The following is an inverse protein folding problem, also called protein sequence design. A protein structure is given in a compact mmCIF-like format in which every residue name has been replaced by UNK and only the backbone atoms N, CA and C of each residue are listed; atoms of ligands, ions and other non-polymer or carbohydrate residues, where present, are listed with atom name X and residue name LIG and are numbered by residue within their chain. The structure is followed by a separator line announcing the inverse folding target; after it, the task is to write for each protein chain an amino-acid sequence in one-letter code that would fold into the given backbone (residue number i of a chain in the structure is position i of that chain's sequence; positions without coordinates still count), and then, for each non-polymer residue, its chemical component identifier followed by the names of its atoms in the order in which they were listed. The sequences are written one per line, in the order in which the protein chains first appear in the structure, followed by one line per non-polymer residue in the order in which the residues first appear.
data_IF_989247998804
#
_entry.id   IF_989247998804
#
_cell.length_a   1.000
_cell.length_b   1.000
_cell.length_c   1.000
_cell.angle_alpha   90.00
_cell.angle_beta   90.00
_cell.angle_gamma   90.00
#
_symmetry.space_group_name_H-M   'P 1'
#
loop_
_entity.id
_entity.type
_entity.pdbx_description
1 polymer ?
#
# COMPACT_ATOMS: atom_id res chain seq x y z
N UNK A 1 9.25 24.19 -20.10
CA UNK A 1 8.20 24.14 -18.94
C UNK A 1 8.44 22.66 -18.26
N UNK A 2 8.97 22.97 -17.11
CA UNK A 2 9.67 21.54 -17.20
C UNK A 2 8.31 21.29 -15.78
N UNK A 3 8.00 20.25 -16.26
CA UNK A 3 6.92 19.54 -14.86
C UNK A 3 7.65 18.79 -13.87
N UNK A 4 7.32 19.49 -12.71
CA UNK A 4 8.00 18.98 -10.84
C UNK A 4 7.09 17.38 -11.11
N UNK A 5 7.83 16.34 -10.68
CA UNK A 5 7.50 15.56 -10.39
C UNK A 5 6.40 15.41 -9.35
N UNK A 6 5.32 15.08 -9.17
CA UNK A 6 4.59 15.00 -8.04
C UNK A 6 5.35 14.17 -7.27
N UNK A 7 4.82 14.19 -5.48
CA UNK A 7 5.47 14.06 -4.74
C UNK A 7 4.99 12.92 -4.81
N UNK A 8 5.82 11.73 -4.59
CA UNK A 8 5.37 10.42 -4.20
C UNK A 8 6.54 10.36 -3.35
N UNK A 9 5.64 9.69 -1.81
CA UNK A 9 5.74 9.79 -0.59
C UNK A 9 7.66 9.11 0.28
N UNK A 10 8.01 10.53 0.65
CA UNK A 10 9.06 10.63 0.79
C UNK A 10 9.55 9.98 2.03
N UNK A 11 8.64 8.97 3.09
CA UNK A 11 8.09 8.08 3.55
C UNK A 11 8.69 6.53 3.04
N UNK A 12 8.66 6.12 2.14
CA UNK A 12 9.12 5.44 1.11
C UNK A 12 10.55 5.50 0.52
N UNK A 13 10.57 6.39 0.39
CA UNK A 13 11.86 6.80 -0.80
C UNK A 13 13.11 6.65 0.66
N UNK A 14 12.65 6.84 1.44
CA UNK A 14 13.87 6.85 3.18
C UNK A 14 14.41 5.85 3.32
N UNK A 15 13.67 4.66 2.81
CA UNK A 15 13.66 3.18 3.27
C UNK A 15 14.07 2.35 2.04
N UNK A 16 14.05 2.70 1.01
CA UNK A 16 14.30 2.40 -0.46
C UNK A 16 16.06 2.85 -0.47
N UNK A 17 16.91 2.00 -0.66
CA UNK A 17 18.31 2.78 -0.81
C UNK A 17 18.16 3.59 -2.35
N UNK A 18 18.76 4.29 -2.26
CA UNK A 18 18.82 5.08 -3.60
C UNK A 18 19.64 3.99 -4.82
N UNK A 19 19.08 4.00 -6.10
CA UNK A 19 19.63 3.12 -6.78
C UNK A 19 21.06 3.13 -7.44
N UNK A 20 21.29 1.36 -6.26
CA UNK A 20 22.90 1.18 -6.47
C UNK A 20 23.28 0.64 -4.43
N UNK A 21 22.77 1.20 -4.13
CA UNK A 21 23.82 0.52 -2.71
C UNK A 21 22.58 -0.12 -1.96
N UNK A 22 22.95 -1.27 -1.64
CA UNK A 22 22.52 -2.25 -0.68
C UNK A 22 20.69 -3.50 -1.68
N UNK A 23 20.82 -3.51 -2.83
CA UNK A 23 20.65 -4.52 -3.80
C UNK A 23 21.14 -5.21 -4.14
N UNK A 24 20.75 -6.32 -3.78
CA UNK A 24 21.32 -8.06 -4.06
C UNK A 24 20.05 -8.71 -5.07
N UNK A 25 21.15 -9.27 -6.26
CA UNK A 25 19.82 -10.28 -6.76
C UNK A 25 19.70 -11.71 -5.81
N UNK A 26 18.65 -11.99 -5.67
CA UNK A 26 18.06 -12.90 -5.04
C UNK A 26 17.51 -13.84 -5.93
N UNK A 27 17.01 -15.24 -5.90
CA UNK A 27 16.06 -15.99 -6.70
C UNK A 27 15.06 -16.28 -6.42
N UNK A 28 13.85 -15.89 -7.22
CA UNK A 28 12.86 -15.46 -7.39
C UNK A 28 11.78 -16.65 -6.21
N UNK A 29 12.38 -18.25 -6.75
CA UNK A 29 11.97 -19.28 -5.30
C UNK A 29 12.16 -19.19 -4.19
N UNK A 30 13.04 -18.03 -3.59
CA UNK A 30 13.48 -18.34 -2.23
C UNK A 30 12.73 -16.44 -1.70
N UNK A 31 11.61 -16.15 -2.30
CA UNK A 31 11.22 -15.38 -1.42
C UNK A 31 9.28 -15.66 -1.77
N UNK A 32 8.91 -15.51 -0.30
CA UNK A 32 7.31 -15.91 -0.65
C UNK A 32 6.41 -14.76 -0.40
N UNK A 33 5.31 -15.09 -0.48
CA UNK A 33 4.40 -13.74 -0.31
C UNK A 33 4.63 -13.23 1.37
N UNK A 34 4.06 -12.14 1.68
CA UNK A 34 3.44 -12.12 3.14
C UNK A 34 1.78 -12.44 2.81
N UNK A 35 1.36 -13.89 3.54
CA UNK A 35 -0.14 -14.05 4.01
C UNK A 35 -1.03 -12.78 4.05
N UNK A 36 -0.64 -12.17 4.92
CA UNK A 36 -0.83 -10.89 5.97
C UNK A 36 -1.20 -9.72 4.99
N UNK A 37 -0.83 -9.81 3.76
CA UNK A 37 -0.96 -8.90 2.50
C UNK A 37 -2.16 -7.80 2.40
N UNK A 38 -2.49 -6.88 2.64
CA UNK A 38 -4.00 -6.00 2.55
C UNK A 38 -4.70 -6.59 1.06
N UNK A 39 -3.72 -6.25 -0.06
CA UNK A 39 -4.26 -6.27 -1.44
C UNK A 39 -4.62 -7.67 -1.73
N UNK A 40 -5.23 -8.38 -2.02
CA UNK A 40 -5.46 -9.58 -2.42
C UNK A 40 -5.66 -9.47 -3.93
N UNK A 41 -6.27 -8.54 -4.34
CA UNK A 41 -6.99 -8.71 -5.76
C UNK A 41 -5.76 -7.98 -7.12
N UNK A 42 -5.63 -8.39 -8.17
CA UNK A 42 -5.15 -7.40 -9.18
C UNK A 42 -5.77 -7.80 -10.50
N UNK A 43 -6.08 -6.53 -10.89
CA UNK A 43 -6.21 -7.09 -12.57
C UNK A 43 -5.40 -7.71 -13.37
N UNK A 44 -6.18 -8.79 -13.44
CA UNK A 44 -4.87 -9.32 -14.60
C UNK A 44 -4.57 -8.70 -15.40
N UNK A 45 -5.00 -8.17 -16.48
CA UNK A 45 -4.98 -7.55 -17.61
C UNK A 45 -3.78 -6.67 -17.37
N UNK A 46 -3.95 -5.74 -16.15
CA UNK A 46 -2.35 -4.93 -15.64
C UNK A 46 -1.44 -5.26 -15.18
N UNK A 47 -1.60 -6.82 -14.98
CA UNK A 47 -0.63 -7.73 -14.33
C UNK A 47 0.53 -8.33 -15.17
N UNK A 48 -0.12 -8.57 -16.32
CA UNK A 48 0.10 -8.89 -17.85
C UNK A 48 1.01 -8.20 -18.76
N UNK A 49 0.74 -6.74 -18.53
CA UNK A 49 1.12 -5.45 -19.17
C UNK A 49 2.93 -5.79 -18.43
N UNK A 50 2.58 -5.64 -17.17
CA UNK A 50 3.68 -5.44 -16.35
C UNK A 50 4.63 -6.60 -16.50
N UNK A 51 3.99 -7.73 -16.68
CA UNK A 51 5.07 -8.72 -16.76
C UNK A 51 5.83 -9.09 -18.40
N UNK A 52 4.89 -8.41 -19.57
CA UNK A 52 5.35 -8.34 -20.92
C UNK A 52 6.71 -6.94 -20.56
N UNK A 53 6.32 -6.13 -19.93
CA UNK A 53 7.44 -5.12 -19.76
C UNK A 53 8.69 -5.66 -19.01
N UNK A 54 8.63 -6.33 -18.51
CA UNK A 54 9.72 -7.40 -17.41
C UNK A 54 10.59 -8.58 -18.12
N UNK A 55 9.74 -8.92 -19.14
CA UNK A 55 10.56 -9.45 -19.62
C UNK A 55 11.37 -9.21 -20.98
N UNK A 56 11.10 -7.61 -21.27
CA UNK A 56 11.59 -6.35 -22.33
C UNK A 56 13.00 -6.29 -21.27
N UNK A 57 13.00 -5.41 -20.22
CA UNK A 57 13.30 -4.24 -19.74
C UNK A 57 14.21 -4.93 -18.01
N UNK A 58 13.52 -6.30 -17.98
CA UNK A 58 14.03 -6.81 -16.22
C UNK A 58 12.67 -6.39 -15.15
N UNK A 59 12.97 -6.36 -14.04
CA UNK A 59 12.59 -5.91 -12.94
C UNK A 59 13.66 -4.22 -12.37
N UNK A 60 12.96 -3.26 -12.80
CA UNK A 60 13.99 -1.94 -12.45
C UNK A 60 13.49 -1.65 -11.31
N UNK A 61 12.43 -2.03 -10.80
CA UNK A 61 12.48 -1.34 -9.27
C UNK A 61 12.47 -2.84 -8.26
N UNK A 62 13.61 -2.47 -7.33
CA UNK A 62 13.83 -4.04 -6.39
C UNK A 62 12.37 -3.97 -5.35
N UNK A 63 12.23 -5.13 -5.12
CA UNK A 63 11.27 -5.57 -4.00
C UNK A 63 11.99 -5.43 -2.71
N UNK A 64 10.89 -5.20 -1.48
CA UNK A 64 11.16 -4.92 -0.38
C UNK A 64 11.00 -6.35 0.02
N UNK A 65 12.21 -7.25 0.97
CA UNK A 65 12.02 -8.35 1.50
C UNK A 65 12.67 -8.51 2.71
N UNK A 66 12.45 -8.84 3.78
CA UNK A 66 13.01 -9.13 5.51
C UNK A 66 13.28 -11.44 5.15
N UNK A 67 14.57 -11.52 5.81
CA UNK A 67 14.65 -12.46 6.15
C UNK A 67 13.68 -13.74 7.13
N UNK A 68 13.15 -14.79 6.55
CA UNK A 68 12.67 -15.62 7.07
C UNK A 68 12.62 -17.08 6.77
N UNK A 69 12.77 -17.57 8.14
CA UNK A 69 13.63 -19.05 8.05
C UNK A 69 14.32 -19.19 7.45
N UNK A 70 14.68 -19.72 5.40
CA UNK A 70 15.77 -20.41 5.13
C UNK A 70 15.42 -19.75 3.42
N UNK A 71 14.88 -18.69 4.00
CA UNK A 71 14.59 -18.08 3.00
C UNK A 71 13.63 -16.10 3.17
N UNK A 72 13.40 -15.97 2.25
CA UNK A 72 12.86 -14.39 2.57
C UNK A 72 11.32 -13.91 2.44
N UNK A 73 10.41 -13.22 3.07
CA UNK A 73 9.17 -12.96 3.15
C UNK A 73 9.11 -11.74 2.31
N UNK A 74 8.02 -11.31 1.18
CA UNK A 74 8.37 -9.88 0.68
C UNK A 74 7.26 -9.13 2.12
N UNK A 75 8.20 -7.78 1.56
CA UNK A 75 7.23 -6.69 2.70
C UNK A 75 6.85 -5.83 1.55
N UNK A 76 7.32 -5.68 -0.06
CA UNK A 76 6.87 -4.66 -0.36
C UNK A 76 6.97 -4.80 -2.07
N UNK A 77 6.29 -4.44 -2.55
CA UNK A 77 6.30 -5.07 -4.07
C UNK A 77 5.38 -5.64 -4.52
N UNK A 78 4.22 -6.83 -4.11
CA UNK A 78 3.42 -7.79 -4.39
C UNK A 78 3.13 -7.71 -5.88
N UNK A 79 2.69 -6.74 -6.85
CA UNK A 79 3.19 -6.80 -7.86
C UNK A 79 3.61 -7.09 -9.08
N UNK A 80 4.78 -6.42 -8.13
CA UNK A 80 6.18 -6.99 -8.77
C UNK A 80 6.37 -8.53 -9.49
N UNK A 81 6.19 -8.56 -7.68
CA UNK A 81 6.30 -10.03 -7.80
C UNK A 81 5.86 -10.70 -8.41
N UNK A 82 4.53 -10.64 -8.25
CA UNK A 82 3.46 -11.72 -9.59
C UNK A 82 3.66 -11.52 -10.82
N UNK A 83 4.16 -10.47 -11.14
CA UNK A 83 4.70 -10.10 -12.75
C UNK A 83 5.74 -10.47 -13.20
N UNK A 84 6.74 -10.52 -11.66
CA UNK A 84 8.12 -11.69 -12.29
C UNK A 84 7.54 -12.84 -12.38
N UNK A 85 7.20 -13.63 -11.27
CA UNK A 85 6.64 -14.67 -11.69
C UNK A 85 5.93 -15.22 -12.91
N UNK A 86 4.65 -14.69 -13.73
CA UNK A 86 4.36 -14.64 -14.93
C UNK A 86 5.49 -14.20 -16.15
N UNK A 87 5.98 -13.37 -15.41
CA UNK A 87 7.74 -13.11 -16.70
C UNK A 87 8.80 -14.40 -16.50
N UNK A 88 8.62 -15.49 -15.90
CA UNK A 88 9.20 -16.24 -15.40
C UNK A 88 10.68 -15.84 -15.55
N UNK A 89 11.01 -14.80 -14.59
CA UNK A 89 12.02 -14.60 -14.23
C UNK A 89 12.86 -15.78 -13.03
N UNK A 90 14.16 -15.91 -13.38
CA UNK A 90 15.06 -16.89 -12.22
C UNK A 90 15.44 -16.07 -10.70
N UNK A 91 15.75 -14.81 -11.14
CA UNK A 91 16.36 -13.66 -10.21
C UNK A 91 15.58 -12.66 -10.23
N UNK A 92 15.45 -11.41 -9.15
CA UNK A 92 15.11 -9.96 -8.85
C UNK A 92 16.15 -9.60 -7.98
N UNK A 93 16.26 -8.31 -8.62
CA UNK A 93 16.71 -7.41 -7.44
C UNK A 93 15.92 -7.26 -6.57
N UNK A 94 16.34 -7.10 -5.36
CA UNK A 94 15.84 -6.82 -4.14
C UNK A 94 16.73 -6.22 -2.66
N UNK A 95 15.89 -5.67 -1.91
CA UNK A 95 16.66 -4.94 -0.83
C UNK A 95 16.42 -5.88 0.17
N UNK A 96 17.23 -6.64 1.27
CA UNK A 96 16.93 -7.09 2.48
C UNK A 96 16.58 -5.89 3.51
N UNK A 97 15.88 -6.18 4.64
CA UNK A 97 15.99 -5.52 5.76
C UNK A 97 15.23 -6.27 6.49
N UNK A 98 16.02 -6.34 7.48
CA UNK A 98 15.73 -6.74 8.92
C UNK A 98 14.70 -6.33 9.25
N UNK A 99 13.29 -6.67 9.45
CA UNK A 99 12.23 -6.12 9.81
C UNK A 99 11.44 -7.15 10.96
N UNK A 100 10.71 -6.65 11.59
CA UNK A 100 10.09 -7.24 12.94
C UNK A 100 8.67 -7.35 12.19
N UNK A 101 7.58 -8.09 12.62
CA UNK A 101 6.67 -8.68 11.90
C UNK A 101 5.50 -7.58 12.03
N UNK A 102 5.53 -6.44 13.14
CA UNK A 102 4.39 -4.97 13.07
C UNK A 102 5.41 -4.44 12.53
N UNK A 103 7.20 -3.95 12.09
CA UNK A 103 7.50 -3.29 11.00
C UNK A 103 7.25 -3.18 9.73
N UNK A 104 7.32 -4.42 9.03
CA UNK A 104 6.53 -5.43 7.88
C UNK A 104 5.45 -5.05 7.10
N UNK A 105 4.41 -5.14 8.59
CA UNK A 105 2.72 -5.31 8.60
C UNK A 105 2.56 -3.64 8.30
N UNK A 106 3.36 -2.87 9.19
CA UNK A 106 3.07 -1.15 9.16
C UNK A 106 3.68 -0.75 7.76
N UNK A 107 4.66 -0.98 7.17
CA UNK A 107 5.19 -1.01 5.86
C UNK A 107 4.06 -1.44 4.59
N UNK A 108 3.52 -2.71 4.72
CA UNK A 108 2.45 -3.06 3.74
C UNK A 108 1.46 -2.13 3.50
N UNK A 109 0.92 -1.80 5.18
CA UNK A 109 -0.66 -0.94 4.94
C UNK A 109 -0.28 0.73 4.49
N UNK A 110 1.16 1.15 4.59
CA UNK A 110 1.63 2.57 4.10
C UNK A 110 1.83 2.68 2.41
N UNK A 111 2.21 1.42 1.87
CA UNK A 111 2.13 0.74 0.57
C UNK A 111 0.65 1.20 -0.02
N UNK A 112 -0.22 -0.04 0.69
CA UNK A 112 -1.39 0.04 0.47
C UNK A 112 -2.33 1.37 0.26
N UNK A 113 -1.72 2.58 1.24
CA UNK A 113 -2.38 3.48 1.17
C UNK A 113 -2.13 4.68 0.48
N UNK A 114 -0.81 4.22 -0.40
CA UNK A 114 -0.52 4.99 -1.51
C UNK A 114 -0.77 4.63 -2.43
N UNK A 115 -1.87 3.57 -3.09
CA UNK A 115 -2.44 3.55 -4.52
C UNK A 115 -3.40 4.95 -4.51
N UNK A 116 -3.62 5.20 -5.46
CA UNK A 116 -4.64 6.33 -6.30
C UNK A 116 -5.87 5.74 -6.45
N UNK A 117 -6.24 4.66 -6.47
CA UNK A 117 -7.41 3.69 -6.57
C UNK A 117 -8.51 3.24 -5.68
N UNK A 118 -7.98 3.79 -4.41
CA UNK A 118 -8.68 3.32 -2.92
C UNK A 118 -10.01 4.31 -2.85
N UNK A 119 -10.43 3.29 -2.20
CA UNK A 119 -12.43 3.66 -1.89
C UNK A 119 -12.28 4.82 -0.51
N UNK A 120 -12.83 5.63 -0.48
CA UNK A 120 -13.03 6.62 0.74
C UNK A 120 -12.96 5.64 2.07
N UNK A 121 -13.67 4.21 1.70
CA UNK A 121 -13.94 3.71 3.38
C UNK A 121 -12.31 2.81 3.49
N UNK A 122 -11.76 2.09 2.32
CA UNK A 122 -10.73 1.49 2.19
C UNK A 122 -9.37 2.09 2.75
N UNK A 123 -9.87 3.88 2.56
CA UNK A 123 -8.60 4.45 2.76
C UNK A 123 -8.48 4.82 4.22
N UNK A 124 -10.00 4.93 4.99
CA UNK A 124 -10.50 5.10 6.28
C UNK A 124 -9.71 3.78 7.20
N UNK A 125 -10.13 2.75 6.66
CA UNK A 125 -9.98 1.62 7.37
C UNK A 125 -8.35 0.96 7.50
N UNK A 126 -7.45 1.67 6.44
CA UNK A 126 -6.24 1.47 6.41
C UNK A 126 -5.68 2.45 7.48
N UNK A 127 -5.87 3.85 7.79
CA UNK A 127 -5.07 4.77 8.47
C UNK A 127 -5.83 4.34 9.77
N UNK A 128 -7.10 3.57 10.65
CA UNK A 128 -7.71 3.09 11.13
C UNK A 128 -6.57 1.58 11.64
N UNK A 129 -6.35 0.71 10.49
CA UNK A 129 -5.06 -0.21 11.09
C UNK A 129 -3.82 0.03 11.66
N UNK A 130 -3.48 1.46 11.11
CA UNK A 130 -2.19 2.05 11.91
C UNK A 130 -2.41 2.87 12.54
N UNK A 131 -3.69 3.14 13.53
CA UNK A 131 -4.07 3.75 14.98
C UNK A 131 -4.00 2.52 15.45
N UNK A 132 -4.22 1.54 15.18
CA UNK A 132 -4.48 0.26 16.03
C UNK A 132 -3.59 -0.32 16.42
N UNK A 133 -2.56 -0.25 15.72
CA UNK A 133 -0.67 -0.26 16.03
C UNK A 133 0.01 0.66 16.76
N UNK A 134 -0.48 1.32 16.88
CA UNK A 134 -0.31 2.38 18.20
C UNK A 134 0.57 3.96 17.75
N UNK A 135 -0.05 4.00 16.41
CA UNK A 135 0.42 5.37 15.77
C UNK A 135 -0.62 6.45 16.00
N UNK A 136 -0.15 7.65 16.32
CA UNK A 136 -0.55 9.06 16.05
C UNK A 136 -1.73 8.89 14.80
N UNK A 137 -2.35 10.07 14.96
CA UNK A 137 -2.99 10.66 13.89
C UNK A 137 -1.91 11.09 12.80
N UNK A 138 -1.18 12.15 13.43
CA UNK A 138 -0.13 12.57 12.69
C UNK A 138 0.94 11.85 12.53
N UNK A 139 1.08 11.03 13.00
CA UNK A 139 2.48 9.64 12.48
C UNK A 139 2.01 9.33 11.31
N UNK A 140 0.45 9.12 11.24
CA UNK A 140 -0.13 8.26 10.20
C UNK A 140 0.08 9.33 9.09
N UNK A 141 -0.07 10.69 9.25
CA UNK A 141 -0.33 11.65 8.62
C UNK A 141 1.03 11.76 7.61
N UNK A 142 1.92 11.95 8.68
CA UNK A 142 3.47 11.75 7.79
C UNK A 142 4.08 11.31 7.36
N UNK A 143 3.60 9.51 7.42
CA UNK A 143 3.86 7.98 6.36
C UNK A 143 3.34 8.16 5.57
N UNK A 144 1.83 8.55 5.56
CA UNK A 144 1.08 8.65 3.57
C UNK A 144 1.46 9.37 3.46
N UNK A 145 2.22 10.80 3.14
CA UNK A 145 2.31 12.00 2.89
C UNK A 145 0.91 13.03 2.99
N UNK A 146 0.03 12.83 3.68
CA UNK A 146 -1.16 13.59 4.12
C UNK A 146 -1.10 14.65 4.94
N UNK A 147 -2.19 15.81 4.92
CA UNK A 147 -2.09 16.46 6.17
C UNK A 147 -2.89 15.41 7.23
N UNK A 148 -2.62 16.12 8.69
CA UNK A 148 -3.39 15.20 9.77
C UNK A 148 -4.67 15.48 9.51
N UNK A 149 -5.14 16.42 9.34
CA UNK A 149 -7.22 17.13 8.39
C UNK A 149 -7.61 15.85 7.89
N UNK A 150 -6.68 15.42 6.72
CA UNK A 150 -7.54 14.71 5.80
C UNK A 150 -7.30 13.44 6.25
N UNK A 151 -6.63 12.94 7.04
CA UNK A 151 -6.92 11.65 8.21
C UNK A 151 -7.67 11.93 9.12
N UNK A 152 -7.88 12.78 9.91
CA UNK A 152 -9.00 12.50 10.40
C UNK A 152 -10.39 12.54 10.20
N UNK A 153 -10.98 13.45 9.10
CA UNK A 153 -11.94 13.43 7.78
C UNK A 153 -11.93 11.99 7.74
N UNK A 154 -10.85 11.54 6.98
CA UNK A 154 -11.17 9.95 6.51
C UNK A 154 -12.01 8.93 7.68
N UNK A 155 -10.71 9.18 9.00
CA UNK A 155 -11.99 8.28 9.84
C UNK A 155 -13.07 8.60 10.12
N UNK A 156 -13.47 9.72 9.96
CA UNK A 156 -14.88 10.01 10.59
C UNK A 156 -15.71 9.34 9.78
N UNK A 157 -15.83 9.11 8.93
CA UNK A 157 -16.50 8.48 8.06
C UNK A 157 -17.06 7.00 8.63
N UNK A 158 -16.21 6.16 9.30
CA UNK A 158 -15.73 4.93 10.04
C UNK A 158 -17.14 5.16 10.92
N UNK A 159 -17.35 6.59 11.16
CA UNK A 159 -18.54 6.76 12.74
C UNK A 159 -20.24 6.73 11.63
N UNK A 160 -20.31 6.64 10.66
CA UNK A 160 -21.78 6.13 9.49
C UNK A 160 -22.07 4.76 9.63
N UNK A 161 -23.20 4.73 9.72
CA UNK A 161 -24.12 3.28 9.79
C UNK A 161 -23.46 2.23 8.68
N UNK A 162 -23.86 1.07 9.05
CA UNK A 162 -23.22 0.27 8.25
C UNK A 162 -24.08 0.40 6.56
N UNK A 163 -24.89 0.25 6.58
CA UNK A 163 -25.93 1.30 5.07
C UNK A 163 -25.12 1.93 4.14
N UNK A 164 -25.12 3.46 5.16
CA UNK A 164 -24.42 4.34 4.33
C UNK A 164 -23.08 3.93 4.24
N UNK A 165 -22.15 3.38 5.11
CA UNK A 165 -20.81 2.54 4.55
C UNK A 165 -20.97 1.48 3.77
N UNK A 166 -21.62 1.05 2.96
CA UNK A 166 -21.90 -0.08 2.20
C UNK A 166 -22.32 1.04 0.55
N UNK A 167 -23.02 2.03 0.77
CA UNK A 167 -23.47 2.72 -0.01
C UNK A 167 -22.22 3.84 -0.46
N UNK A 168 -21.23 3.45 0.56
CA UNK A 168 -20.11 5.21 -0.18
C UNK A 168 -19.09 3.74 -0.68
N UNK A 169 -19.30 2.85 -0.29
CA UNK A 169 -18.11 1.67 -1.22
C UNK A 169 -18.79 1.07 -2.32
N UNK A 170 -19.84 1.24 -2.77
CA UNK A 170 -20.34 1.04 -3.96
C UNK A 170 -20.30 2.34 -4.84
N UNK A 171 -20.07 3.22 -4.27
CA UNK A 171 -19.87 4.56 -5.31
C UNK A 171 -21.40 5.32 -5.35
N UNK A 172 -22.61 4.73 -4.25
CA UNK A 172 -24.28 5.60 -4.81
C UNK A 172 -24.29 6.14 -4.22
N UNK A 173 -23.18 6.86 -3.26
CA UNK A 173 -23.01 8.39 -2.51
C UNK A 173 -21.62 8.68 -2.68
N UNK A 174 -21.30 9.99 -2.42
CA UNK A 174 -19.96 10.51 -1.85
C UNK A 174 -19.36 10.44 -1.14
N UNK A 175 -18.08 10.29 -0.70
CA UNK A 175 -17.58 11.39 0.28
C UNK A 175 -17.91 12.72 0.95
N UNK A 176 -18.43 13.36 0.14
CA UNK A 176 -18.94 14.73 0.95
C UNK A 176 -20.42 14.56 1.17
N UNK A 177 -21.23 13.36 0.70
CA UNK A 177 -22.97 13.51 1.05
C UNK A 177 -22.23 12.39 2.24
N UNK A 178 -21.43 11.75 2.35
CA UNK A 178 -21.22 11.16 4.15
C UNK A 178 -20.85 11.64 4.76
N UNK A 179 -20.19 12.81 4.76
CA UNK A 179 -19.46 14.00 5.65
C UNK A 179 -20.66 14.36 6.00
N UNK A 180 -21.66 15.17 5.39
CA UNK A 180 -23.02 15.84 5.33
C UNK A 180 -24.31 15.01 6.15
N UNK A 181 -23.97 13.38 6.12
CA UNK A 181 -24.66 12.74 6.81
C UNK A 181 -24.27 12.60 8.30
N UNK A 182 -22.65 12.94 8.75
CA UNK A 182 -22.16 12.91 10.20
C UNK A 182 -22.43 14.05 10.88
N UNK A 183 -22.99 15.59 10.23
CA UNK A 183 -23.50 16.32 10.07
C UNK A 183 -24.46 16.36 11.34
N UNK A 184 -25.95 15.30 10.57
CA UNK A 184 -27.04 14.80 11.21
C UNK A 184 -26.37 14.56 12.53
N UNK A 185 -27.25 14.49 13.98
CA UNK A 185 -27.59 13.44 15.02
C UNK A 185 -27.57 12.04 14.49
N UNK A 186 -27.37 11.18 15.27
CA UNK A 186 -26.85 9.77 15.47
C UNK A 186 -28.19 9.29 14.99
N UNK A 187 -29.42 9.22 15.36
CA UNK A 187 -30.35 8.75 15.20
C UNK A 187 -31.38 9.41 13.58
N UNK A 188 -30.70 10.30 13.32
CA UNK A 188 -30.97 10.65 11.75
C UNK A 188 -30.07 10.86 10.44
N UNK A 189 -29.06 9.70 10.97
CA UNK A 189 -27.89 8.83 9.95
C UNK A 189 -28.71 8.08 9.21
#
# INVERSE_FOLDING_TARGET
VSRKPSGLGRGLEALLPKTGAGVVRLPLASIRPNPRQPRKRFAEESLKELADSIREKGLLQPLLVRPQGDGYELVAGERRYRAALMAGLQEVPAVVKDLTDREALELALVENLQREDLSPVEEARGYQALLEMGLTQEEVARRVGKARSTVANALRLLQLPPEALEALERGEITAGHARALLMLEPEDR
#
